data_IF_449822443110
#
_entry.id   IF_449822443110
#
_cell.length_a   1.000
_cell.length_b   1.000
_cell.length_c   1.000
_cell.angle_alpha   90.00
_cell.angle_beta   90.00
_cell.angle_gamma   90.00
#
_symmetry.space_group_name_H-M   'P 1'
#
loop_
_entity.id
_entity.type
_entity.pdbx_description
1 polymer ?
#
# COMPACT_ATOMS: atom_id res chain seq x y z
N UNK A 1 13.09 25.62 1.34
CA UNK A 1 13.38 24.45 1.99
C UNK A 1 13.52 23.20 1.50
N UNK A 2 14.63 22.31 1.32
CA UNK A 2 14.97 21.47 0.88
C UNK A 2 13.95 19.79 1.09
N UNK A 3 13.59 19.35 -0.33
CA UNK A 3 12.92 18.13 -0.09
C UNK A 3 13.26 16.93 0.74
N UNK A 4 15.31 17.18 0.43
CA UNK A 4 15.53 16.05 1.01
C UNK A 4 15.31 16.62 2.59
N UNK A 5 15.63 17.08 3.12
CA UNK A 5 15.57 17.84 4.76
C UNK A 5 14.89 17.61 5.51
N UNK A 6 13.26 17.92 4.85
CA UNK A 6 12.25 17.44 5.04
C UNK A 6 11.91 16.25 5.10
N UNK A 7 12.39 15.66 4.15
CA UNK A 7 12.33 13.66 4.07
C UNK A 7 12.97 13.38 5.43
N UNK A 8 14.15 13.72 5.22
CA UNK A 8 15.42 12.67 6.62
C UNK A 8 15.18 13.63 8.12
N UNK A 9 14.59 14.33 8.17
CA UNK A 9 14.26 15.11 9.47
C UNK A 9 12.99 14.44 9.82
N UNK A 10 11.79 14.54 9.33
CA UNK A 10 10.14 14.27 10.06
C UNK A 10 9.48 13.22 8.91
N UNK A 11 9.60 13.03 7.59
CA UNK A 11 9.42 11.99 7.07
C UNK A 11 9.52 10.40 7.25
N UNK A 12 11.07 10.04 7.47
CA UNK A 12 11.44 8.94 7.38
C UNK A 12 11.45 8.40 8.96
N UNK A 13 11.82 9.41 9.63
CA UNK A 13 11.51 8.49 10.90
C UNK A 13 9.92 8.67 11.41
N UNK A 14 8.63 9.22 10.85
CA UNK A 14 7.48 8.77 10.99
C UNK A 14 7.44 7.29 10.60
N UNK A 15 7.78 7.75 8.91
CA UNK A 15 7.56 6.15 8.49
C UNK A 15 8.24 5.27 9.10
N UNK A 16 9.16 5.28 9.41
CA UNK A 16 9.92 3.81 10.59
C UNK A 16 9.09 3.58 11.50
N UNK A 17 8.70 4.43 12.50
CA UNK A 17 8.18 4.20 13.82
C UNK A 17 6.65 3.91 14.06
N UNK A 18 6.11 4.63 12.75
CA UNK A 18 4.18 4.23 12.74
C UNK A 18 3.97 3.61 11.08
N UNK A 19 4.54 3.34 10.47
CA UNK A 19 4.24 3.08 8.85
C UNK A 19 4.55 1.41 8.40
N UNK A 20 5.88 1.45 8.88
CA UNK A 20 6.64 0.08 8.69
C UNK A 20 5.86 -1.29 9.38
N UNK A 21 5.89 -0.47 11.08
CA UNK A 21 5.38 -1.68 11.62
C UNK A 21 4.06 -2.09 11.62
N UNK A 22 3.14 -1.26 10.86
CA UNK A 22 1.51 -2.42 10.03
C UNK A 22 1.87 -2.91 9.21
N UNK A 23 2.79 -2.91 8.69
CA UNK A 23 3.02 -3.99 7.41
C UNK A 23 2.84 -5.45 7.77
N UNK A 24 3.39 -5.97 9.09
CA UNK A 24 3.37 -7.32 9.92
C UNK A 24 1.49 -7.51 10.28
N UNK A 25 0.90 -6.68 10.20
CA UNK A 25 -0.11 -7.06 10.27
C UNK A 25 -1.48 -7.23 9.51
N UNK A 26 -0.32 -7.00 7.96
CA UNK A 26 -1.46 -6.96 6.21
C UNK A 26 -1.39 -8.77 6.11
N UNK A 27 -3.05 -8.64 5.76
CA UNK A 27 -3.28 -9.91 5.44
C UNK A 27 -2.53 -10.14 4.13
N UNK A 28 -2.31 -9.29 3.49
CA UNK A 28 -2.29 -8.85 1.65
C UNK A 28 -0.59 -8.04 1.19
N UNK A 29 0.30 -8.43 1.33
CA UNK A 29 1.43 -7.67 0.85
C UNK A 29 1.46 -7.28 -0.85
N UNK A 30 0.99 -5.94 -1.49
CA UNK A 30 1.59 -5.38 -2.71
C UNK A 30 2.26 -5.07 -3.53
N UNK A 31 3.72 -6.15 -4.19
CA UNK A 31 4.72 -5.24 -4.31
C UNK A 31 4.48 -4.48 -5.61
N UNK A 32 5.51 -3.27 -5.77
CA UNK A 32 5.10 -2.60 -7.37
C UNK A 32 4.06 -1.39 -7.49
N UNK A 33 2.94 -1.74 -6.56
CA UNK A 33 2.12 -0.66 -6.32
C UNK A 33 1.03 -0.96 -7.05
N UNK A 34 1.00 0.20 -8.00
CA UNK A 34 -0.21 0.31 -9.16
C UNK A 34 0.78 0.37 -10.49
N UNK A 35 1.90 -0.57 -10.72
CA UNK A 35 2.37 -1.22 -11.75
C UNK A 35 1.94 -2.42 -12.10
N UNK A 36 1.69 -3.16 -10.87
CA UNK A 36 0.84 -5.11 -10.91
C UNK A 36 -0.03 -4.77 -11.23
N UNK A 37 -0.73 -4.47 -12.37
CA UNK A 37 -1.87 -4.97 -12.83
C UNK A 37 -2.23 -5.87 -12.25
N UNK A 38 -2.04 -7.32 -12.50
CA UNK A 38 -2.51 -8.59 -12.46
C UNK A 38 -2.72 -8.53 -10.92
N UNK A 39 -2.51 -7.74 -9.48
CA UNK A 39 -2.59 -7.63 -8.02
C UNK A 39 -3.77 -6.67 -7.79
N UNK A 40 -4.03 -5.61 -8.91
CA UNK A 40 -5.10 -4.90 -8.86
C UNK A 40 -6.16 -5.58 -9.39
N UNK A 41 -5.99 -6.26 -10.28
CA UNK A 41 -7.36 -7.32 -11.01
C UNK A 41 -7.52 -7.98 -10.13
N UNK A 42 -7.39 -8.88 -9.51
CA UNK A 42 -7.17 -9.71 -8.24
C UNK A 42 -8.09 -9.19 -7.39
N UNK A 43 -7.56 -8.23 -6.55
CA UNK A 43 -8.32 -6.91 -5.94
C UNK A 43 -10.13 -6.79 -6.01
N UNK A 44 -10.20 -6.49 -7.85
CA UNK A 44 -10.96 -5.76 -8.10
C UNK A 44 -11.94 -7.21 -8.53
N UNK A 45 -11.17 -8.31 -8.90
CA UNK A 45 -12.20 -9.22 -8.92
C UNK A 45 -13.05 -10.08 -7.75
N UNK A 46 -12.59 -9.69 -5.94
CA UNK A 46 -12.29 -10.14 -5.04
C UNK A 46 -13.68 -9.45 -4.40
N UNK A 47 -13.42 -8.12 -4.66
CA UNK A 47 -14.44 -7.43 -4.54
C UNK A 47 -16.22 -7.28 -5.34
N UNK A 48 -15.54 -7.42 -6.68
CA UNK A 48 -16.90 -7.77 -7.44
C UNK A 48 -17.48 -8.92 -6.75
N UNK A 49 -16.96 -10.09 -6.53
CA UNK A 49 -17.38 -11.23 -6.00
C UNK A 49 -17.80 -10.99 -4.78
N UNK A 50 -17.44 -10.31 -3.80
CA UNK A 50 -18.20 -10.09 -2.47
C UNK A 50 -19.27 -8.77 -2.76
N UNK A 51 -19.21 -8.16 -3.60
CA UNK A 51 -20.36 -7.36 -3.87
C UNK A 51 -21.62 -8.07 -4.55
N UNK A 52 -21.80 -9.23 -5.21
CA UNK A 52 -22.20 -9.88 -5.84
C UNK A 52 -22.54 -8.93 -7.30
N UNK A 53 -21.92 -8.29 -7.65
CA UNK A 53 -21.32 -7.84 -9.31
C UNK A 53 -20.85 -8.91 -9.42
N UNK A 54 -22.39 -9.38 -10.80
CA UNK A 54 -21.56 -9.68 -11.86
C UNK A 54 -20.11 -9.18 -13.00
N UNK A 55 -19.17 -9.90 -13.24
CA UNK A 55 -18.56 -9.28 -13.99
C UNK A 55 -18.36 -8.63 -15.54
#
# INVERSE_FOLDING_TARGET
>A
TSVREQYLSSVLPMHRQFVAPSEAEADVIIPRGGHNEVAVDMLVSYLCFVAGLDR
#
